data_IF_246004529328
#
_entry.id   IF_246004529328
#
_cell.length_a   1.000
_cell.length_b   1.000
_cell.length_c   1.000
_cell.angle_alpha   90.00
_cell.angle_beta   90.00
_cell.angle_gamma   90.00
#
_symmetry.space_group_name_H-M   'P 1'
#
loop_
_entity.id
_entity.type
_entity.pdbx_description
1 polymer ?
#
# COMPACT_ATOMS: atom_id res chain seq x y z
N UNK A 1 7.15 3.87 -1.11
CA UNK A 1 6.18 3.96 -0.39
C UNK A 1 6.45 2.87 0.60
N UNK A 2 6.23 3.19 2.11
CA UNK A 2 6.52 2.71 3.27
C UNK A 2 5.11 2.92 4.35
N UNK A 3 5.20 1.63 4.53
CA UNK A 3 4.02 1.94 6.10
C UNK A 3 4.50 2.70 7.39
N UNK A 4 4.23 3.23 8.04
CA UNK A 4 5.02 4.13 9.27
C UNK A 4 4.88 2.94 10.37
N UNK A 5 3.82 2.28 10.32
CA UNK A 5 2.98 1.53 11.35
C UNK A 5 2.92 0.09 10.60
N UNK A 6 3.50 -0.86 10.29
CA UNK A 6 2.78 -1.78 9.68
C UNK A 6 2.72 -2.63 10.14
N UNK A 7 2.71 -2.75 11.43
CA UNK A 7 2.11 -3.88 13.08
C UNK A 7 0.80 -3.95 12.76
N UNK A 8 -0.13 -2.76 12.25
CA UNK A 8 -1.32 -2.94 11.84
C UNK A 8 -2.06 -4.07 10.89
N UNK A 9 -1.16 -4.04 9.61
CA UNK A 9 -1.41 -4.83 8.91
C UNK A 9 -1.90 -6.57 9.37
N UNK A 10 -1.03 -6.53 10.61
CA UNK A 10 -1.59 -8.05 11.57
C UNK A 10 -3.18 -7.92 11.30
N UNK A 11 -3.98 -6.85 11.39
CA UNK A 11 -5.37 -6.78 11.82
C UNK A 11 -5.87 -7.35 10.53
N UNK A 12 -5.40 -7.67 9.30
CA UNK A 12 -6.00 -7.97 7.97
C UNK A 12 -6.56 -9.73 8.55
N UNK A 13 -5.85 -10.31 9.56
CA UNK A 13 -6.24 -11.37 9.59
C UNK A 13 -7.82 -11.62 10.37
N UNK A 14 -7.95 -10.40 11.07
CA UNK A 14 -10.01 -10.50 11.34
C UNK A 14 -10.63 -10.64 10.47
N UNK A 15 -10.29 -9.64 8.92
CA UNK A 15 -10.92 -10.25 7.93
C UNK A 15 -11.44 -11.33 7.80
N UNK A 16 -10.72 -12.47 7.32
CA UNK A 16 -11.45 -14.01 7.34
C UNK A 16 -11.62 -14.32 8.32
N UNK A 17 -11.18 -13.81 9.54
CA UNK A 17 -12.00 -14.45 10.73
C UNK A 17 -13.63 -13.98 11.00
N UNK A 18 -13.73 -12.70 10.85
CA UNK A 18 -14.85 -12.03 10.23
C UNK A 18 -16.05 -13.06 9.53
N UNK A 19 -15.20 -13.16 7.95
CA UNK A 19 -15.92 -13.80 7.01
C UNK A 19 -16.18 -15.28 7.42
N UNK A 20 -15.83 -15.70 8.30
CA UNK A 20 -15.76 -17.36 8.34
C UNK A 20 -17.18 -17.35 9.60
N UNK A 21 -16.65 -16.64 10.49
CA UNK A 21 -18.18 -16.41 11.97
C UNK A 21 -19.24 -15.92 11.07
N UNK A 22 -19.29 -15.32 9.99
CA UNK A 22 -20.46 -14.70 9.41
C UNK A 22 -20.93 -16.27 8.80
N UNK A 23 -20.55 -16.15 8.08
CA UNK A 23 -20.66 -17.88 7.27
C UNK A 23 -21.53 -19.04 8.16
N UNK A 24 -20.72 -18.98 9.41
CA UNK A 24 -21.00 -19.95 10.02
C UNK A 24 -22.43 -19.47 10.77
N UNK A 25 -22.47 -18.39 11.87
CA UNK A 25 -23.66 -18.12 12.81
C UNK A 25 -23.55 -16.71 12.70
N UNK A 26 -23.23 -15.90 11.76
CA UNK A 26 -23.54 -14.36 11.67
C UNK A 26 -25.25 -14.61 10.94
N UNK A 27 -25.23 -15.56 9.66
CA UNK A 27 -26.09 -15.71 9.08
C UNK A 27 -27.63 -15.70 9.70
N UNK A 28 -27.49 -16.83 10.87
CA UNK A 28 -28.83 -17.17 11.68
C UNK A 28 -29.35 -16.42 13.11
N UNK A 29 -28.76 -15.20 12.76
CA UNK A 29 -28.81 -14.44 14.29
C UNK A 29 -29.37 -12.99 13.50
N UNK A 30 -29.80 -12.78 11.82
CA UNK A 30 -30.18 -11.56 11.77
C UNK A 30 -31.96 -11.76 11.95
N UNK A 31 -32.82 -10.72 11.61
CA UNK A 31 -34.02 -10.68 11.99
C UNK A 31 -34.60 -11.28 11.06
N UNK A 32 -35.06 -12.34 11.37
CA UNK A 32 -35.25 -13.14 9.98
C UNK A 32 -37.34 -12.82 10.07
N UNK A 33 -38.43 -12.74 8.70
CA UNK A 33 -39.88 -12.80 9.12
C UNK A 33 -40.28 -14.23 8.93
N UNK A 34 -40.95 -15.00 9.26
CA UNK A 34 -41.26 -16.14 9.06
C UNK A 34 -42.42 -16.28 8.58
N UNK A 35 -42.08 -16.61 7.14
CA UNK A 35 -43.38 -16.82 6.02
C UNK A 35 -43.80 -18.26 6.04
N UNK A 36 -45.11 -17.93 6.24
CA UNK A 36 -46.19 -19.69 6.50
C UNK A 36 -45.68 -20.00 4.91
N UNK A 37 -45.97 -19.52 3.61
CA UNK A 37 -46.02 -19.88 2.54
C UNK A 37 -44.99 -19.41 1.82
N UNK A 38 -43.80 -19.67 1.42
CA UNK A 38 -42.83 -19.02 0.35
C UNK A 38 -43.10 -18.87 -1.32
N UNK A 39 -43.97 -19.90 -1.68
CA UNK A 39 -44.43 -19.62 -2.81
C UNK A 39 -45.41 -18.36 -3.59
N UNK A 40 -46.12 -17.69 -2.45
CA UNK A 40 -46.42 -16.19 -2.66
C UNK A 40 -45.34 -15.45 -2.96
N UNK A 41 -43.77 -15.83 -2.74
CA UNK A 41 -42.77 -14.69 -2.75
C UNK A 41 -42.35 -14.84 -4.04
N UNK A 42 -41.82 -14.12 -4.87
CA UNK A 42 -41.20 -14.03 -6.22
C UNK A 42 -39.66 -14.20 -6.22
N UNK A 43 -39.13 -15.18 -6.82
CA UNK A 43 -38.03 -15.85 -6.57
C UNK A 43 -36.73 -14.70 -6.95
N UNK A 44 -37.61 -13.66 -7.76
CA UNK A 44 -36.59 -12.19 -8.09
C UNK A 44 -36.22 -11.39 -6.90
N UNK A 45 -37.77 -11.59 -6.13
CA UNK A 45 -37.69 -10.49 -4.66
C UNK A 45 -36.40 -11.18 -3.82
N UNK A 46 -36.40 -12.58 -3.57
CA UNK A 46 -35.71 -13.02 -2.73
C UNK A 46 -34.49 -13.35 -3.63
N UNK A 47 -34.04 -13.06 -4.70
CA UNK A 47 -32.71 -13.30 -5.16
C UNK A 47 -32.02 -11.91 -4.98
N UNK A 48 -32.79 -10.82 -5.24
CA UNK A 48 -32.53 -9.39 -4.83
C UNK A 48 -31.65 -9.28 -3.76
N UNK A 49 -33.01 -9.88 -2.45
CA UNK A 49 -32.94 -9.11 -1.11
C UNK A 49 -31.22 -10.34 -1.00
N UNK A 50 -30.81 -11.33 -1.29
CA UNK A 50 -29.71 -12.08 -1.10
C UNK A 50 -28.54 -11.24 -1.57
N UNK A 51 -28.59 -10.56 -3.05
CA UNK A 51 -27.56 -10.17 -3.51
C UNK A 51 -27.70 -8.26 -2.59
N UNK A 52 -28.46 -7.61 -2.63
CA UNK A 52 -27.99 -6.73 -1.48
C UNK A 52 -27.42 -6.84 -0.20
N UNK A 53 -28.21 -7.88 0.57
CA UNK A 53 -26.78 -8.29 1.70
C UNK A 53 -25.87 -8.50 1.34
N UNK A 54 -25.37 -9.43 0.29
CA UNK A 54 -23.67 -9.77 -0.19
C UNK A 54 -23.45 -8.45 0.05
N UNK A 55 -24.13 -7.49 -0.93
CA UNK A 55 -23.29 -6.21 -1.34
C UNK A 55 -23.11 -5.67 -0.11
N UNK A 56 -23.92 -5.26 0.81
CA UNK A 56 -23.86 -4.58 2.57
C UNK A 56 -22.34 -5.73 3.51
N UNK A 57 -22.25 -6.77 3.28
CA UNK A 57 -21.48 -7.32 4.09
C UNK A 57 -19.87 -7.02 3.14
N UNK A 58 -19.63 -7.29 1.89
CA UNK A 58 -18.61 -6.77 1.12
C UNK A 58 -18.25 -5.63 1.51
N UNK A 59 -18.97 -4.52 0.95
CA UNK A 59 -19.17 -3.14 1.97
C UNK A 59 -18.74 -2.51 3.34
N UNK A 60 -19.04 -3.56 4.22
CA UNK A 60 -18.68 -3.98 5.82
C UNK A 60 -17.20 -4.16 5.97
N UNK A 61 -16.55 -5.35 4.93
CA UNK A 61 -15.27 -5.71 5.06
C UNK A 61 -14.10 -4.61 4.31
N UNK A 62 -14.95 -3.57 3.28
CA UNK A 62 -13.82 -3.27 2.38
C UNK A 62 -13.46 -1.99 3.47
N UNK A 63 -14.74 -1.17 4.37
CA UNK A 63 -14.59 -0.24 4.85
C UNK A 63 -13.91 -0.57 6.07
N UNK A 64 -13.75 -2.02 6.67
CA UNK A 64 -12.56 -2.56 7.83
C UNK A 64 -11.21 -2.31 7.02
N UNK A 65 -11.44 -2.76 5.91
CA UNK A 65 -9.74 -2.97 5.31
C UNK A 65 -9.42 -1.27 4.86
N UNK A 66 -10.35 -0.79 4.49
CA UNK A 66 -9.59 0.90 4.69
C UNK A 66 -9.36 1.60 5.81
N UNK A 67 -9.77 1.09 6.75
CA UNK A 67 -9.38 1.70 8.55
C UNK A 67 -8.08 1.14 8.54
N UNK A 68 -8.10 -0.20 8.68
CA UNK A 68 -6.65 -0.88 8.49
C UNK A 68 -5.59 -0.09 7.37
N UNK A 69 -5.66 -0.01 6.46
CA UNK A 69 -5.38 0.86 5.54
C UNK A 69 -4.10 2.11 5.61
N UNK A 70 -5.36 2.72 6.61
CA UNK A 70 -4.80 4.18 7.19
C UNK A 70 -4.59 4.40 8.85
N UNK A 71 -4.33 3.24 9.13
CA UNK A 71 -3.87 3.09 10.26
C UNK A 71 -2.09 2.53 10.36
N UNK A 72 -2.22 1.84 9.15
CA UNK A 72 -0.87 1.74 8.94
C UNK A 72 -0.43 2.90 8.35
N UNK A 73 -0.89 3.37 8.34
CA UNK A 73 0.18 4.80 7.47
C UNK A 73 0.89 5.21 6.74
N UNK A 74 0.53 4.57 5.16
CA UNK A 74 1.02 4.84 3.96
C UNK A 74 1.70 6.08 3.93
N UNK A 75 2.90 6.29 3.51
CA UNK A 75 3.50 7.22 3.36
C UNK A 75 4.51 7.28 2.20
N UNK A 76 3.93 8.29 1.30
CA UNK A 76 5.73 8.75 0.33
C UNK A 76 6.77 8.80 1.08
N UNK A 77 7.73 8.60 0.85
CA UNK A 77 9.28 8.94 1.75
C UNK A 77 10.31 9.60 0.20
N UNK A 78 10.35 10.36 0.52
CA UNK A 78 11.57 11.10 -0.69
C UNK A 78 12.62 10.99 0.49
N UNK A 79 13.60 10.02 0.52
CA UNK A 79 15.19 9.72 0.76
C UNK A 79 15.37 10.68 -0.15
N UNK A 80 16.69 11.66 0.59
CA UNK A 80 17.31 12.70 -0.05
C UNK A 80 18.63 11.74 0.01
N UNK A 81 18.59 11.44 -1.05
CA UNK A 81 20.21 10.50 -0.83
C UNK A 81 20.93 11.76 -1.52
N UNK A 82 22.50 11.36 -0.40
CA UNK A 82 23.36 12.23 -0.33
C UNK A 82 24.36 11.48 -1.07
N UNK A 83 24.60 12.12 -2.27
CA UNK A 83 25.52 11.77 -3.11
C UNK A 83 27.00 12.38 -2.25
N UNK A 84 27.48 11.11 -1.45
CA UNK A 84 29.19 11.68 -1.37
C UNK A 84 29.49 12.42 -2.58
N UNK A 85 29.51 13.60 -2.73
CA UNK A 85 30.70 14.18 -3.88
C UNK A 85 31.87 14.35 -3.30
N UNK A 86 33.00 13.30 -4.12
CA UNK A 86 34.12 13.55 -3.36
C UNK A 86 34.77 14.49 -4.64
N UNK A 87 34.85 16.10 -4.00
CA UNK A 87 34.73 17.36 -4.26
C UNK A 87 37.08 16.67 -4.54
N UNK A 88 37.69 16.61 -5.65
CA UNK A 88 38.91 16.63 -5.70
C UNK A 88 39.67 18.12 -6.10
N UNK A 89 40.36 18.81 -4.80
CA UNK A 89 41.16 20.11 -5.43
C UNK A 89 42.34 19.68 -6.24
N UNK A 90 42.19 20.07 -7.21
CA UNK A 90 43.51 19.81 -8.68
C UNK A 90 44.38 21.39 -8.48
N UNK A 91 45.23 21.53 -7.76
CA UNK A 91 46.31 22.47 -7.74
C UNK A 91 47.17 21.92 -8.81
N UNK A 92 47.19 22.70 -9.77
CA UNK A 92 47.81 22.71 -11.34
C UNK A 92 49.59 24.15 -10.79
N UNK A 93 50.19 23.05 -10.70
CA UNK A 93 51.86 24.11 -10.41
C UNK A 93 52.56 24.00 -11.67
N UNK A 94 52.66 25.05 -12.51
CA UNK A 94 53.37 25.14 -13.66
C UNK A 94 54.88 25.91 -13.25
N UNK A 95 56.08 25.36 -13.38
CA UNK A 95 57.41 25.95 -13.24
C UNK A 95 57.38 26.97 -14.16
N UNK A 96 58.18 28.14 -14.65
CA UNK A 96 58.42 28.85 -15.67
C UNK A 96 59.98 29.30 -15.47
N UNK A 97 60.43 28.18 -15.18
CA UNK A 97 62.10 28.25 -14.69
C UNK A 97 62.74 28.47 -16.09
N UNK A 98 64.18 28.65 -16.50
CA UNK A 98 64.46 28.76 -17.73
C UNK A 98 65.01 27.09 -18.08
N UNK A 99 65.06 26.00 -17.11
CA UNK A 99 64.96 24.43 -17.90
C UNK A 99 64.11 24.00 -18.24
N UNK A 100 62.73 24.75 -17.89
CA UNK A 100 61.72 24.52 -18.56
C UNK A 100 61.78 24.78 -20.42
N UNK A 101 62.61 25.95 -20.85
CA UNK A 101 62.82 25.84 -22.23
C UNK A 101 63.78 24.84 -22.67
N UNK A 102 63.69 23.66 -22.11
CA UNK A 102 64.31 22.64 -22.95
C UNK A 102 63.78 22.35 -24.06
N UNK A 103 64.40 22.32 -25.28
CA UNK A 103 63.77 22.22 -26.69
C UNK A 103 63.48 20.05 -26.67
N UNK A 104 63.18 19.17 -25.68
CA UNK A 104 63.51 18.12 -25.70
C UNK A 104 62.10 17.05 -26.81
N UNK A 105 60.97 17.85 -26.57
CA UNK A 105 60.04 18.08 -27.09
C UNK A 105 59.98 18.86 -28.78
N UNK A 106 59.25 18.70 -29.94
CA UNK A 106 59.07 18.93 -31.17
C UNK A 106 57.12 19.43 -31.03
N UNK A 107 56.80 20.62 -31.36
CA UNK A 107 56.30 21.51 -32.48
C UNK A 107 56.67 22.59 -32.08
N UNK A 108 57.69 22.88 -32.81
CA UNK A 108 57.77 24.50 -33.17
C UNK A 108 57.01 24.45 -34.61
#
# INVERSE_FOLDING_TARGET
MEFSEPYYLILLILLPMLLSWYLKKGKNQEATIRFSNLELIPEEVIQNGKMKNMFFIIMRLFIILLIIMALSRPRIVNTVQETKTEIIDILLVIDQSSSMLAQDFKPN
#
